data_IF_810038773310
#
_entry.id   IF_810038773310
#
_cell.length_a   1.000
_cell.length_b   1.000
_cell.length_c   1.000
_cell.angle_alpha   90.00
_cell.angle_beta   90.00
_cell.angle_gamma   90.00
#
_symmetry.space_group_name_H-M   'P 1'
#
loop_
_entity.id
_entity.type
_entity.pdbx_description
1 polymer ?
#
# COMPACT_ATOMS: atom_id res chain seq x y z
N UNK A 1 -1.06 -54.68 47.77
CA UNK A 1 -1.08 -53.22 47.58
C UNK A 1 -1.32 -53.04 46.27
N UNK A 2 -2.02 -53.31 45.56
CA UNK A 2 -2.44 -53.62 44.32
C UNK A 2 -3.65 -52.92 43.55
N UNK A 3 -3.73 -51.60 42.64
CA UNK A 3 -4.58 -51.58 41.55
C UNK A 3 -3.42 -50.48 40.35
N UNK A 4 -3.69 -51.26 39.42
CA UNK A 4 -3.18 -50.36 38.25
C UNK A 4 -4.04 -49.88 37.32
N UNK A 5 -3.45 -48.55 36.15
CA UNK A 5 -3.59 -48.39 35.18
C UNK A 5 -5.41 -48.07 34.62
N UNK A 6 -5.19 -46.99 34.45
CA UNK A 6 -5.86 -46.70 32.46
C UNK A 6 -7.15 -45.30 32.98
N UNK A 7 -6.98 -44.77 31.37
CA UNK A 7 -7.40 -43.48 31.20
C UNK A 7 -6.55 -42.26 31.17
N UNK A 8 -5.73 -41.66 30.20
CA UNK A 8 -6.19 -41.74 28.61
C UNK A 8 -7.21 -41.14 28.21
N UNK A 9 -7.28 -39.88 28.14
CA UNK A 9 -8.68 -38.93 27.42
C UNK A 9 -8.06 -37.57 28.03
N UNK A 10 -7.35 -37.14 27.47
CA UNK A 10 -7.16 -35.63 27.69
C UNK A 10 -5.80 -34.63 26.48
N UNK A 11 -5.15 -35.64 25.82
CA UNK A 11 -5.12 -34.48 24.84
C UNK A 11 -5.66 -34.12 23.71
N UNK A 12 -7.13 -34.13 23.88
CA UNK A 12 -8.25 -33.65 22.65
C UNK A 12 -8.72 -32.29 23.04
N UNK A 13 -8.07 -31.46 24.18
CA UNK A 13 -8.11 -30.13 24.18
C UNK A 13 -7.23 -29.34 22.79
N UNK A 14 -6.66 -29.65 21.94
CA UNK A 14 -5.65 -28.66 20.89
C UNK A 14 -6.41 -28.79 19.44
N UNK A 15 -7.11 -29.74 19.23
CA UNK A 15 -8.03 -30.13 18.04
C UNK A 15 -9.32 -29.52 17.89
N UNK A 16 -9.90 -28.63 17.37
CA UNK A 16 -10.76 -27.98 16.68
C UNK A 16 -10.87 -26.61 16.68
N UNK A 17 -10.07 -25.85 16.67
CA UNK A 17 -9.79 -24.49 16.90
C UNK A 17 -9.04 -24.06 15.12
N UNK A 18 -10.02 -25.01 14.28
CA UNK A 18 -9.72 -24.30 13.22
C UNK A 18 -10.64 -23.65 13.15
N UNK A 19 -11.14 -22.80 13.57
CA UNK A 19 -12.07 -21.18 12.77
C UNK A 19 -10.74 -20.92 11.99
N UNK A 20 -11.20 -21.16 10.40
CA UNK A 20 -11.69 -20.39 9.56
C UNK A 20 -11.50 -18.65 10.02
N UNK A 21 -10.41 -18.24 10.49
CA UNK A 21 -10.78 -16.73 10.92
C UNK A 21 -11.51 -16.18 9.89
N UNK A 22 -12.87 -15.85 9.87
CA UNK A 22 -13.37 -14.28 9.36
C UNK A 22 -11.81 -13.37 8.89
N UNK A 23 -11.46 -13.09 8.36
CA UNK A 23 -10.54 -12.21 7.70
C UNK A 23 -10.94 -10.83 8.45
N UNK A 24 -10.91 -10.31 9.85
CA UNK A 24 -11.41 -9.18 10.11
C UNK A 24 -11.43 -7.95 8.90
N UNK A 25 -12.43 -7.72 9.32
CA UNK A 25 -12.63 -6.03 8.15
C UNK A 25 -11.62 -5.00 8.28
N UNK A 26 -10.29 -5.14 9.89
CA UNK A 26 -9.52 -4.80 10.13
C UNK A 26 -8.33 -5.30 8.93
N UNK A 27 -7.84 -6.30 9.05
CA UNK A 27 -7.24 -7.19 8.51
C UNK A 27 -6.59 -6.75 6.61
N UNK A 28 -8.44 -6.57 6.61
CA UNK A 28 -8.62 -6.47 5.36
C UNK A 28 -8.00 -5.00 5.02
N UNK A 29 -8.53 -3.77 5.51
CA UNK A 29 -8.04 -2.67 5.47
C UNK A 29 -6.85 -2.48 5.86
N UNK A 30 -6.17 -2.96 6.97
CA UNK A 30 -4.87 -3.24 6.50
C UNK A 30 -3.75 -3.68 5.17
N UNK A 31 -4.45 -4.48 4.62
CA UNK A 31 -4.07 -5.51 3.17
C UNK A 31 -4.10 -4.44 2.28
N UNK A 32 -5.57 -3.28 2.20
CA UNK A 32 -5.88 -2.65 1.27
C UNK A 32 -4.81 -1.49 1.77
N UNK A 33 -4.29 -0.73 2.44
CA UNK A 33 -3.66 0.26 2.71
C UNK A 33 -2.12 0.02 2.52
N UNK A 34 -1.94 -1.21 2.47
CA UNK A 34 -0.59 -1.56 2.30
C UNK A 34 -0.35 -2.04 0.88
N UNK A 35 -1.33 -2.38 0.29
CA UNK A 35 -0.87 -2.71 -1.62
C UNK A 35 -1.05 -1.11 -2.13
N UNK A 36 -1.91 -0.14 -1.24
CA UNK A 36 -1.77 1.33 -1.70
C UNK A 36 -0.38 2.04 -1.19
N UNK A 37 0.16 1.75 -0.35
CA UNK A 37 1.61 2.52 -0.09
C UNK A 37 2.67 1.88 -1.07
N UNK A 38 2.58 0.46 -1.18
CA UNK A 38 2.99 0.08 -2.25
C UNK A 38 2.89 0.48 -3.55
N UNK A 39 2.03 0.63 -4.60
CA UNK A 39 1.88 1.69 -5.30
C UNK A 39 2.09 2.75 -5.62
N UNK A 40 2.08 3.31 -4.37
CA UNK A 40 2.35 4.92 -4.40
C UNK A 40 4.32 4.75 -4.57
N UNK A 41 4.69 3.41 -3.54
CA UNK A 41 6.19 3.44 -3.81
C UNK A 41 6.64 2.96 -5.45
N UNK A 42 5.69 2.37 -6.05
CA UNK A 42 6.41 2.15 -7.49
C UNK A 42 6.18 3.55 -7.87
N UNK A 43 5.55 3.92 -7.76
CA UNK A 43 5.49 5.35 -8.51
C UNK A 43 5.90 6.80 -8.36
N UNK A 44 6.44 6.59 -7.00
CA UNK A 44 7.69 7.39 -6.79
C UNK A 44 9.09 6.91 -7.40
N UNK A 45 9.47 5.62 -7.54
CA UNK A 45 10.42 5.27 -8.55
C UNK A 45 10.14 5.03 -9.72
N UNK A 46 8.98 5.10 -10.29
CA UNK A 46 8.83 5.12 -12.28
C UNK A 46 8.95 7.39 -12.40
N UNK A 47 8.48 7.78 -11.30
CA UNK A 47 9.14 9.17 -11.72
C UNK A 47 10.29 9.24 -11.74
N UNK A 48 11.18 8.61 -10.70
CA UNK A 48 12.48 9.41 -10.83
C UNK A 48 13.48 8.87 -11.80
N UNK A 49 12.97 7.63 -12.52
CA UNK A 49 13.66 6.80 -13.37
C UNK A 49 13.12 7.49 -14.86
N UNK A 50 11.83 7.83 -15.02
CA UNK A 50 11.26 9.05 -15.86
C UNK A 50 11.99 10.53 -15.75
N UNK A 51 12.45 11.08 -14.88
CA UNK A 51 13.37 12.00 -14.45
C UNK A 51 14.95 11.48 -14.75
N UNK A 52 15.38 10.71 -14.50
CA UNK A 52 17.22 10.29 -15.10
C UNK A 52 17.04 10.04 -16.93
N UNK A 53 15.79 9.29 -17.51
CA UNK A 53 15.17 9.06 -18.82
C UNK A 53 15.03 10.34 -19.32
N UNK A 54 14.81 11.33 -19.31
CA UNK A 54 14.46 12.83 -19.86
C UNK A 54 15.25 13.84 -19.54
N UNK A 55 16.62 13.41 -19.01
CA UNK A 55 17.95 14.27 -19.23
C UNK A 55 17.96 14.89 -17.92
N UNK A 56 17.41 14.69 -16.80
CA UNK A 56 17.66 15.43 -15.37
C UNK A 56 16.27 16.61 -15.35
N UNK A 57 15.35 16.31 -16.10
CA UNK A 57 14.30 17.67 -16.43
C UNK A 57 13.45 17.42 -15.38
N UNK A 58 12.82 18.25 -14.08
CA UNK A 58 11.48 18.02 -13.32
C UNK A 58 10.51 17.80 -14.16
N UNK A 59 10.02 17.22 -13.77
CA UNK A 59 8.50 16.31 -14.12
C UNK A 59 7.55 17.54 -13.77
N UNK A 60 6.65 18.04 -14.40
CA UNK A 60 5.54 18.90 -14.11
C UNK A 60 4.82 17.53 -13.30
N UNK A 61 3.68 17.86 -12.67
CA UNK A 61 2.55 17.18 -12.46
C UNK A 61 1.94 16.96 -13.75
N UNK A 62 1.88 14.95 -13.36
CA UNK A 62 2.15 14.24 -14.01
C UNK A 62 0.66 13.20 -13.26
N UNK A 63 0.25 12.70 -14.57
CA UNK A 63 -1.01 11.98 -14.18
C UNK A 63 -0.41 10.36 -13.74
N UNK A 64 -0.55 9.45 -12.35
CA UNK A 64 0.07 8.25 -12.37
C UNK A 64 -0.24 7.28 -13.83
N UNK A 65 -1.58 7.72 -14.13
CA UNK A 65 -2.08 6.47 -15.13
C UNK A 65 -0.73 6.58 -16.66
N UNK A 66 -0.21 7.89 -16.61
CA UNK A 66 0.52 8.16 -17.46
C UNK A 66 1.07 7.19 -18.36
N UNK A 67 1.33 6.54 -19.63
CA UNK A 67 1.80 5.42 -20.10
C UNK A 67 3.53 5.90 -19.72
N UNK A 68 4.09 6.97 -19.60
CA UNK A 68 5.81 6.70 -19.37
C UNK A 68 6.15 6.61 -18.21
N UNK A 69 5.35 6.02 -17.07
CA UNK A 69 5.30 5.50 -15.91
C UNK A 69 5.11 4.24 -16.13
N UNK A 70 4.39 3.44 -16.59
CA UNK A 70 3.92 2.25 -16.89
C UNK A 70 3.29 1.51 -15.59
N UNK A 71 3.05 2.28 -15.04
CA UNK A 71 1.97 2.18 -13.69
C UNK A 71 0.76 1.35 -14.60
N UNK A 72 0.55 0.09 -13.32
CA UNK A 72 -1.21 -0.93 -13.05
C UNK A 72 -1.28 -0.36 -11.46
N UNK A 73 -2.26 0.15 -11.69
CA UNK A 73 -2.78 -0.35 -9.84
C UNK A 73 -3.42 -1.83 -9.88
N UNK A 74 -3.66 -2.37 -8.70
CA UNK A 74 -4.05 -3.65 -8.28
C UNK A 74 -5.22 -3.63 -8.68
N UNK A 75 -6.09 -4.83 -8.13
CA UNK A 75 -7.62 -4.84 -7.92
C UNK A 75 -7.60 -5.49 -6.64
N UNK A 76 -6.99 -4.77 -5.80
CA UNK A 76 -7.26 -4.74 -4.41
C UNK A 76 -7.99 -3.29 -3.76
N UNK A 77 -7.34 -2.41 -4.35
CA UNK A 77 -7.89 -0.99 -4.37
C UNK A 77 -8.48 -0.47 -5.35
N UNK A 78 -9.31 0.64 -5.40
CA UNK A 78 -9.35 1.83 -6.36
C UNK A 78 -8.89 2.98 -6.70
N UNK A 79 -8.18 3.44 -7.41
CA UNK A 79 -7.09 4.90 -7.49
C UNK A 79 -8.84 5.45 -7.63
N UNK A 80 -8.77 6.64 -7.12
CA UNK A 80 -9.49 7.79 -7.29
C UNK A 80 -9.04 9.18 -7.95
N UNK A 81 -7.50 9.35 -7.86
CA UNK A 81 -6.77 10.20 -8.43
C UNK A 81 -5.36 9.91 -7.81
N UNK A 82 -4.48 10.66 -8.49
CA UNK A 82 -3.16 9.94 -8.36
C UNK A 82 -2.30 10.89 -9.19
N UNK A 83 -1.70 11.87 -8.48
CA UNK A 83 -0.73 12.49 -9.39
C UNK A 83 0.63 12.69 -8.82
N UNK A 84 1.86 12.74 -9.83
CA UNK A 84 3.50 12.70 -8.87
C UNK A 84 4.06 13.97 -9.75
N UNK A 85 5.09 14.16 -9.74
CA UNK A 85 6.13 15.17 -10.37
C UNK A 85 7.30 15.27 -9.44
N UNK A 86 8.49 15.84 -10.33
CA UNK A 86 9.69 15.72 -9.68
C UNK A 86 10.21 16.81 -9.73
N UNK A 87 11.17 17.58 -8.66
CA UNK A 87 11.65 18.91 -8.67
C UNK A 87 12.66 18.36 -9.69
N UNK A 88 13.95 19.77 -9.97
CA UNK A 88 14.91 19.82 -10.23
C UNK A 88 16.86 18.91 -9.85
N UNK A 89 15.97 18.37 -8.37
CA UNK A 89 17.13 17.45 -7.95
C UNK A 89 16.20 16.21 -8.15
N UNK A 90 15.27 15.82 -8.67
CA UNK A 90 14.57 14.43 -8.84
C UNK A 90 14.05 14.18 -7.56
N UNK A 91 13.54 14.47 -6.75
CA UNK A 91 12.98 14.04 -5.88
C UNK A 91 11.47 13.78 -6.12
N UNK A 92 10.74 12.58 -6.09
CA UNK A 92 9.57 12.38 -6.72
C UNK A 92 8.44 12.79 -5.35
N UNK A 93 7.58 13.50 -5.57
CA UNK A 93 6.00 13.54 -5.00
C UNK A 93 5.17 12.95 -5.50
N UNK A 94 4.46 12.34 -4.80
CA UNK A 94 2.87 11.58 -5.37
C UNK A 94 1.95 11.60 -3.95
N UNK A 95 0.91 12.17 -4.68
CA UNK A 95 0.08 12.14 -4.06
C UNK A 95 -1.30 11.73 -4.61
N UNK A 96 -1.63 9.95 -3.72
CA UNK A 96 -2.80 9.61 -5.01
C UNK A 96 -4.23 9.80 -3.68
N UNK A 97 -4.98 9.68 -4.27
CA UNK A 97 -6.34 9.73 -3.33
C UNK A 97 -7.22 7.93 -3.63
N UNK A 98 -7.41 7.28 -2.79
CA UNK A 98 -8.66 6.24 -3.05
C UNK A 98 -10.06 6.07 -3.03
N UNK A 99 -10.74 5.18 -3.75
CA UNK A 99 -12.88 5.08 -3.42
C UNK A 99 -12.73 4.66 -2.17
N UNK A 100 -11.94 3.90 -1.30
CA UNK A 100 -11.67 3.61 0.13
C UNK A 100 -11.70 4.59 1.52
N UNK A 101 -11.59 5.69 0.60
CA UNK A 101 -11.46 6.60 1.86
C UNK A 101 -10.42 6.99 2.58
N UNK A 102 -9.10 7.02 1.86
CA UNK A 102 -8.11 7.40 2.58
C UNK A 102 -6.91 7.90 1.42
N UNK A 103 -5.92 8.57 1.69
CA UNK A 103 -5.05 9.10 0.79
C UNK A 103 -3.67 8.79 1.03
N UNK A 104 -2.71 8.70 0.47
CA UNK A 104 -1.35 7.93 0.11
C UNK A 104 -0.14 9.46 -0.24
N UNK A 105 0.62 9.81 0.56
CA UNK A 105 1.30 10.64 0.22
C UNK A 105 2.74 9.50 0.26
N UNK A 106 3.36 10.05 -1.02
CA UNK A 106 5.39 9.50 -1.00
C UNK A 106 5.54 11.06 -1.25
N UNK A 107 6.70 11.34 -0.33
CA UNK A 107 7.45 12.55 -0.58
C UNK A 107 9.01 12.00 0.12
N UNK A 108 9.95 13.07 0.21
CA UNK A 108 11.24 12.51 0.67
C UNK A 108 11.39 12.34 2.09
N UNK A 109 9.95 12.11 2.82
CA UNK A 109 10.17 11.43 4.00
C UNK A 109 9.57 10.17 4.16
N UNK A 110 8.98 9.54 2.93
CA UNK A 110 8.58 8.40 2.28
C UNK A 110 7.03 8.39 1.96
N UNK A 111 6.38 6.79 2.16
CA UNK A 111 5.41 6.86 2.07
C UNK A 111 4.54 6.66 2.81
N UNK A 112 3.33 7.15 3.13
CA UNK A 112 2.58 6.73 4.26
C UNK A 112 0.56 7.55 4.12
N UNK A 113 0.41 6.41 4.64
CA UNK A 113 -1.21 7.23 4.45
C UNK A 113 -1.54 8.73 5.43
N UNK A 114 -1.85 9.02 4.61
CA UNK A 114 -2.34 10.57 5.10
C UNK A 114 -3.69 10.98 4.98
N UNK A 115 -4.58 11.81 5.98
CA UNK A 115 -5.87 12.54 5.75
C UNK A 115 -5.68 13.05 4.44
N UNK A 116 -6.74 13.11 3.16
CA UNK A 116 -7.08 13.38 2.01
C UNK A 116 -6.52 15.21 2.01
N UNK A 117 -7.13 16.31 2.91
CA UNK A 117 -6.88 17.46 3.26
C UNK A 117 -5.50 17.70 3.73
N UNK A 118 -4.19 16.90 3.70
CA UNK A 118 -2.99 16.63 3.92
C UNK A 118 -2.32 16.97 3.11
N UNK A 119 -2.70 16.43 1.50
CA UNK A 119 -1.94 15.97 0.37
C UNK A 119 -1.72 17.89 0.11
N UNK A 120 -0.63 17.39 -0.51
CA UNK A 120 -0.13 18.86 -1.21
C UNK A 120 -0.84 18.78 -2.62
N UNK A 121 -1.06 20.48 -2.80
CA UNK A 121 -1.70 20.73 -3.80
C UNK A 121 -0.39 20.56 -5.21
N UNK A 122 -0.52 19.40 -5.82
CA UNK A 122 0.02 18.75 -6.66
C UNK A 122 -0.76 19.69 -8.47
N UNK A 123 -1.18 20.51 -8.47
CA UNK A 123 -1.53 21.54 -9.49
C UNK A 123 -1.08 21.67 -10.58
#
# INVERSE_FOLDING_TARGET
MTRPHLLLLLPCLLLTACKRGEVSDTDRQQTIQTQAIRYVQIAQVAAVNAFAEQGQKALPPTPCDDPMFGLKPGRVFTVQSCTLRTDDRGQATVAATFKEGFAVLGDAQGVRVVPEGDLPPLN
#
